data_IF_003345673676
#
_entry.id   IF_003345673676
#
_cell.length_a   1.000
_cell.length_b   1.000
_cell.length_c   1.000
_cell.angle_alpha   90.00
_cell.angle_beta   90.00
_cell.angle_gamma   90.00
#
_symmetry.space_group_name_H-M   'P 1'
#
loop_
_entity.id
_entity.type
_entity.pdbx_description
1 polymer ?
#
# COMPACT_ATOMS: atom_id res chain seq x y z
N UNK A 1 -11.86 64.80 -75.88
CA UNK A 1 -10.69 65.20 -75.71
C UNK A 1 -10.03 63.75 -74.46
N UNK A 2 -9.01 63.11 -75.50
CA UNK A 2 -8.15 62.24 -74.85
C UNK A 2 -8.79 60.76 -74.97
N UNK A 3 -7.61 60.03 -75.25
CA UNK A 3 -7.94 58.18 -75.02
C UNK A 3 -7.61 58.01 -73.32
N UNK A 4 -7.82 56.60 -73.00
CA UNK A 4 -7.40 55.63 -72.24
C UNK A 4 -7.54 54.47 -72.68
N UNK A 5 -6.21 53.83 -73.03
CA UNK A 5 -5.99 52.10 -73.41
C UNK A 5 -6.00 51.88 -72.15
N UNK A 6 -6.61 50.55 -72.06
CA UNK A 6 -6.44 49.85 -71.10
C UNK A 6 -5.80 48.24 -72.27
N UNK A 7 -5.11 47.36 -72.16
CA UNK A 7 -4.57 46.18 -72.34
C UNK A 7 -4.63 45.44 -71.25
N UNK A 8 -5.20 44.23 -71.37
CA UNK A 8 -5.33 43.15 -70.30
C UNK A 8 -4.70 41.69 -71.35
N UNK A 9 -4.02 41.32 -70.37
CA UNK A 9 -3.11 40.08 -70.84
C UNK A 9 -3.46 38.75 -71.06
N UNK A 10 -2.85 38.17 -71.66
CA UNK A 10 -2.89 36.98 -72.51
C UNK A 10 -2.92 35.95 -71.37
N UNK A 11 -3.63 34.96 -71.42
CA UNK A 11 -4.03 33.28 -70.53
C UNK A 11 -3.11 32.87 -70.57
N UNK A 12 -2.45 33.05 -68.80
CA UNK A 12 -1.39 31.92 -68.25
C UNK A 12 -1.39 30.53 -68.40
N UNK A 13 -1.07 29.44 -68.46
CA UNK A 13 -1.21 28.41 -69.00
C UNK A 13 -0.92 27.03 -67.94
N UNK A 14 -2.03 26.10 -67.33
CA UNK A 14 -1.64 25.38 -66.99
C UNK A 14 -0.61 24.94 -66.02
N UNK A 15 -0.78 24.81 -64.77
CA UNK A 15 0.17 24.52 -63.81
C UNK A 15 -0.49 23.11 -63.32
N UNK A 16 -1.01 22.04 -63.88
CA UNK A 16 -1.33 21.15 -62.89
C UNK A 16 -0.72 20.05 -62.66
N UNK A 17 -0.71 20.69 -60.96
CA UNK A 17 0.66 19.68 -59.95
C UNK A 17 0.03 18.35 -60.28
N UNK A 18 0.36 17.35 -59.94
CA UNK A 18 0.41 15.97 -59.88
C UNK A 18 -0.39 16.24 -58.53
N UNK A 19 -1.40 15.46 -58.01
CA UNK A 19 -1.77 15.40 -56.51
C UNK A 19 -0.96 14.33 -56.62
N UNK A 20 -0.58 13.78 -55.26
CA UNK A 20 0.35 13.00 -54.85
C UNK A 20 -1.07 12.21 -53.88
N UNK A 21 -1.40 10.87 -53.84
CA UNK A 21 -2.36 10.40 -53.29
C UNK A 21 -1.77 10.41 -51.55
N UNK A 22 -2.40 11.20 -50.46
CA UNK A 22 -2.29 11.39 -49.45
C UNK A 22 -2.37 9.68 -48.47
N UNK A 23 -1.41 8.90 -49.03
CA UNK A 23 -1.14 7.53 -47.92
C UNK A 23 -1.61 7.59 -47.25
N UNK A 24 -3.55 7.40 -46.88
CA UNK A 24 -4.06 6.69 -45.66
C UNK A 24 -3.46 6.45 -44.60
N UNK A 25 -3.17 6.62 -43.57
CA UNK A 25 -2.20 6.06 -42.70
C UNK A 25 -3.17 4.53 -41.84
N UNK A 26 -2.78 3.31 -42.56
CA UNK A 26 -3.08 2.15 -41.86
C UNK A 26 -3.71 2.24 -40.96
N UNK A 27 -3.49 2.72 -39.83
CA UNK A 27 -4.72 3.16 -38.31
C UNK A 27 -5.20 4.58 -38.92
N UNK A 28 -6.65 4.13 -38.51
CA UNK A 28 -7.53 5.55 -38.34
C UNK A 28 -6.96 5.91 -37.03
N UNK A 29 -6.50 7.46 -37.14
CA UNK A 29 -6.29 7.98 -35.57
C UNK A 29 -7.35 7.52 -34.51
N UNK A 30 -8.73 7.40 -34.93
CA UNK A 30 -9.85 7.07 -33.63
C UNK A 30 -9.46 5.80 -33.33
N UNK A 31 -8.57 4.88 -34.27
CA UNK A 31 -8.28 3.35 -33.62
C UNK A 31 -7.32 3.17 -32.77
N UNK A 32 -6.22 4.03 -33.19
CA UNK A 32 -5.09 4.19 -32.46
C UNK A 32 -4.88 4.96 -30.87
N UNK A 33 -5.79 6.03 -30.87
CA UNK A 33 -6.07 6.75 -29.92
C UNK A 33 -7.28 5.41 -28.77
N UNK A 34 -7.94 4.76 -29.13
CA UNK A 34 -8.66 3.88 -28.81
C UNK A 34 -7.92 2.94 -27.76
N UNK A 35 -7.21 2.32 -28.90
CA UNK A 35 -6.04 1.39 -28.33
C UNK A 35 -5.31 1.79 -27.04
N UNK A 36 -4.91 3.12 -27.41
CA UNK A 36 -4.30 3.97 -26.51
C UNK A 36 -4.50 4.05 -25.49
N UNK A 37 -5.85 4.28 -25.13
CA UNK A 37 -6.56 4.81 -24.02
C UNK A 37 -7.01 3.30 -23.57
N UNK A 38 -7.23 2.21 -24.19
CA UNK A 38 -7.69 0.84 -23.77
C UNK A 38 -6.17 0.24 -22.57
N UNK A 39 -4.92 0.90 -23.40
CA UNK A 39 -4.09 0.25 -22.62
C UNK A 39 -3.19 1.21 -21.39
N UNK A 40 -3.50 2.36 -21.80
CA UNK A 40 -3.59 3.51 -20.34
C UNK A 40 -4.37 3.20 -19.30
N UNK A 41 -5.64 2.66 -19.54
CA UNK A 41 -6.76 2.42 -18.90
C UNK A 41 -6.13 1.08 -17.82
N UNK A 42 -5.19 -0.17 -18.82
CA UNK A 42 -5.09 -1.54 -18.37
C UNK A 42 -3.54 -1.35 -17.60
N UNK A 43 -2.74 -0.42 -17.92
CA UNK A 43 -1.44 0.01 -17.33
C UNK A 43 -1.96 0.35 -16.07
N UNK A 44 -2.86 1.29 -15.97
CA UNK A 44 -3.81 2.30 -14.83
C UNK A 44 -4.03 0.92 -13.60
N UNK A 45 -4.67 0.48 -13.79
CA UNK A 45 -5.54 -0.71 -13.15
C UNK A 45 -4.06 -1.62 -12.68
N UNK A 46 -3.52 -2.04 -13.66
CA UNK A 46 -2.15 -2.75 -13.10
C UNK A 46 -1.53 -2.07 -12.05
N UNK A 47 -1.01 -0.71 -12.44
CA UNK A 47 -0.08 -0.41 -11.37
C UNK A 47 -1.34 0.21 -9.94
N UNK A 48 -2.95 0.38 -10.08
CA UNK A 48 -3.16 0.55 -8.97
C UNK A 48 -3.74 -0.77 -8.12
N UNK A 49 -3.89 -2.57 -8.79
CA UNK A 49 -4.21 -3.11 -8.04
C UNK A 49 -3.62 -3.24 -6.27
N UNK A 50 -2.39 -2.67 -6.45
CA UNK A 50 -1.61 -3.14 -4.97
C UNK A 50 -2.44 -1.83 -3.97
N UNK A 51 -2.74 -0.94 -4.25
CA UNK A 51 -3.81 0.10 -3.42
C UNK A 51 -5.47 -0.10 -3.44
N UNK A 52 -5.82 -1.05 -3.66
CA UNK A 52 -7.36 -1.85 -3.50
C UNK A 52 -7.50 -2.11 -2.33
N UNK A 53 -6.55 -2.91 -1.86
CA UNK A 53 -6.17 -3.79 -0.63
C UNK A 53 -6.22 -2.34 0.54
N UNK A 54 -5.72 -1.75 0.39
CA UNK A 54 -5.47 -0.29 1.33
C UNK A 54 -6.94 0.69 0.95
N UNK A 55 -7.01 0.81 0.28
CA UNK A 55 -8.84 1.39 0.16
C UNK A 55 -9.95 0.69 0.70
N UNK A 56 -9.68 -0.75 0.16
CA UNK A 56 -10.76 -1.53 0.73
C UNK A 56 -11.01 -2.04 2.29
N UNK A 57 -9.48 -2.13 2.65
CA UNK A 57 -9.36 -1.63 4.53
C UNK A 57 -9.96 -0.33 4.66
N UNK A 58 -9.69 0.71 4.56
CA UNK A 58 -10.40 1.68 4.13
C UNK A 58 -11.68 2.52 4.58
N UNK A 59 -12.46 1.49 3.50
CA UNK A 59 -13.76 1.16 3.55
C UNK A 59 -14.32 0.60 4.50
N UNK A 60 -13.96 -0.26 5.14
CA UNK A 60 -14.35 -1.54 6.09
C UNK A 60 -14.48 -0.45 7.57
N UNK A 61 -13.10 0.20 7.49
CA UNK A 61 -13.14 1.12 9.04
C UNK A 61 -13.74 1.98 8.67
N UNK A 62 -14.67 2.99 7.57
CA UNK A 62 -15.35 3.46 7.69
C UNK A 62 -16.83 3.01 7.85
N UNK A 63 -17.14 2.00 7.56
CA UNK A 63 -18.38 1.33 7.45
C UNK A 63 -18.47 1.05 9.03
N UNK A 64 -17.11 0.61 9.96
CA UNK A 64 -17.50 0.21 11.05
C UNK A 64 -17.31 1.35 12.02
N UNK A 65 -16.76 2.41 11.76
CA UNK A 65 -16.83 3.64 12.75
C UNK A 65 -17.79 5.15 12.39
N UNK A 66 -18.67 4.47 11.46
CA UNK A 66 -19.59 4.99 10.77
C UNK A 66 -20.18 5.92 12.09
N UNK A 67 -21.20 4.80 13.06
CA UNK A 67 -21.62 5.57 14.01
C UNK A 67 -21.25 6.67 15.00
N UNK A 68 -19.66 6.37 15.67
CA UNK A 68 -18.97 6.68 15.50
C UNK A 68 -18.70 8.01 15.79
N UNK A 69 -18.45 8.42 14.08
CA UNK A 69 -18.01 9.53 13.39
C UNK A 69 -18.98 10.59 13.42
N UNK A 70 -20.23 10.24 13.24
CA UNK A 70 -21.83 10.66 13.32
C UNK A 70 -22.11 11.18 14.21
N UNK A 71 -21.89 10.58 15.78
CA UNK A 71 -21.72 11.31 17.36
C UNK A 71 -20.48 12.79 16.85
N UNK A 72 -19.09 12.11 16.72
CA UNK A 72 -18.40 13.33 16.27
C UNK A 72 -18.70 14.33 15.55
N UNK A 73 -19.28 14.46 14.08
CA UNK A 73 -19.60 15.40 13.51
C UNK A 73 -20.63 16.21 13.97
N UNK A 74 -21.92 15.41 14.97
CA UNK A 74 -22.77 16.22 16.03
C UNK A 74 -21.67 17.24 16.73
N UNK A 75 -21.13 16.58 17.64
CA UNK A 75 -20.31 17.58 18.73
C UNK A 75 -19.61 18.73 18.02
N UNK A 76 -19.13 18.51 16.67
CA UNK A 76 -18.42 19.56 16.54
C UNK A 76 -19.29 20.82 15.36
N UNK A 77 -20.75 20.42 15.75
CA UNK A 77 -21.43 21.49 15.31
C UNK A 77 -22.15 21.03 13.67
N UNK A 78 -21.88 19.71 13.14
CA UNK A 78 -21.51 19.24 11.88
C UNK A 78 -20.18 19.76 10.44
N UNK A 79 -19.31 20.51 11.12
CA UNK A 79 -18.19 21.20 10.04
C UNK A 79 -17.65 19.07 10.18
N UNK A 80 -18.05 18.97 9.15
CA UNK A 80 -17.45 17.97 8.44
C UNK A 80 -15.68 18.08 8.16
N UNK A 81 -15.32 19.28 7.90
CA UNK A 81 -13.82 18.55 7.79
C UNK A 81 -13.14 18.79 9.07
N UNK A 82 -13.58 19.40 9.97
CA UNK A 82 -12.47 19.47 11.25
C UNK A 82 -13.54 17.68 12.20
N UNK A 83 -14.11 17.24 11.71
CA UNK A 83 -14.35 15.96 12.49
C UNK A 83 -14.13 15.03 11.35
N UNK A 84 -13.77 15.08 10.22
CA UNK A 84 -12.70 14.21 9.70
C UNK A 84 -11.30 14.32 9.93
N UNK A 85 -10.63 15.66 10.01
CA UNK A 85 -9.94 15.93 10.55
C UNK A 85 -9.05 14.79 12.38
N UNK A 86 -10.17 15.55 13.10
CA UNK A 86 -10.42 14.62 14.55
C UNK A 86 -10.32 12.77 14.30
N UNK A 87 -11.02 12.95 13.18
CA UNK A 87 -11.63 11.50 13.57
C UNK A 87 -9.87 10.49 12.51
N UNK A 88 -9.21 11.10 12.26
CA UNK A 88 -8.16 10.33 11.29
C UNK A 88 -7.19 10.93 12.29
N UNK A 89 -6.95 12.05 13.04
CA UNK A 89 -5.70 12.02 14.00
C UNK A 89 -6.16 11.18 15.16
N UNK A 90 -7.52 10.57 15.72
CA UNK A 90 -8.04 9.50 16.39
C UNK A 90 -7.59 8.61 15.73
N UNK A 91 -7.66 7.76 14.69
CA UNK A 91 -7.11 6.44 14.02
C UNK A 91 -5.77 6.27 14.00
N UNK A 92 -4.91 7.89 13.55
CA UNK A 92 -3.41 7.69 13.45
C UNK A 92 -2.83 7.50 14.75
N UNK A 93 -3.65 8.01 16.20
CA UNK A 93 -2.85 7.91 17.40
C UNK A 93 -2.97 6.63 17.86
N UNK A 94 -4.10 5.60 17.15
CA UNK A 94 -4.76 4.43 18.04
C UNK A 94 -3.84 3.07 17.28
N UNK A 95 -3.58 3.56 15.88
CA UNK A 95 -2.98 2.41 14.75
C UNK A 95 -2.16 2.78 14.83
N UNK A 96 -1.38 3.90 14.08
CA UNK A 96 0.33 4.37 13.45
C UNK A 96 1.16 4.24 15.21
N UNK A 97 0.45 4.93 15.69
CA UNK A 97 1.72 4.95 17.02
C UNK A 97 1.75 3.73 17.88
N UNK A 98 0.94 2.87 18.34
CA UNK A 98 1.81 0.92 18.84
C UNK A 98 2.36 0.83 17.65
N UNK A 99 2.16 0.47 16.04
CA UNK A 99 2.99 -0.20 14.73
C UNK A 99 4.31 0.78 14.82
N UNK A 100 4.19 2.12 15.57
CA UNK A 100 5.44 2.66 15.18
C UNK A 100 6.04 2.55 16.30
N UNK A 101 5.80 2.26 17.53
CA UNK A 101 6.47 2.10 18.98
C UNK A 101 6.98 0.54 18.84
N UNK A 102 6.32 -0.53 18.69
CA UNK A 102 6.67 -1.89 18.36
C UNK A 102 7.53 -1.99 17.28
N UNK A 103 7.26 -1.50 16.04
CA UNK A 103 8.88 -0.87 15.27
C UNK A 103 9.44 -0.56 15.41
N UNK A 104 9.63 0.64 16.45
CA UNK A 104 11.10 1.19 17.26
C UNK A 104 11.50 0.34 18.17
N UNK A 105 10.81 -0.36 18.65
CA UNK A 105 10.97 -1.43 20.10
C UNK A 105 11.83 -2.53 19.24
N UNK A 106 11.33 -3.25 18.38
CA UNK A 106 12.12 -4.76 17.48
C UNK A 106 13.18 -3.85 16.99
N UNK A 107 13.25 -2.93 16.71
CA UNK A 107 14.71 -2.29 15.99
C UNK A 107 15.60 -1.98 17.12
N UNK A 108 15.12 -1.52 18.13
CA UNK A 108 16.29 -1.29 18.91
C UNK A 108 16.80 -3.28 19.50
N UNK A 109 16.18 -3.65 19.65
CA UNK A 109 16.29 -5.31 20.33
C UNK A 109 17.34 -6.00 18.97
N UNK A 110 17.07 -5.61 18.07
CA UNK A 110 17.93 -6.32 16.32
C UNK A 110 19.31 -5.59 16.62
N UNK A 111 19.51 -4.40 17.03
CA UNK A 111 20.50 -3.39 17.51
C UNK A 111 21.18 -4.14 18.41
N UNK A 112 20.65 -4.49 19.38
CA UNK A 112 21.17 -4.95 20.59
C UNK A 112 21.82 -6.60 20.38
N UNK A 113 20.94 -7.37 19.43
CA UNK A 113 21.42 -8.75 19.17
C UNK A 113 22.86 -8.48 18.39
N UNK A 114 22.56 -7.59 17.19
CA UNK A 114 23.64 -7.78 16.12
C UNK A 114 24.99 -6.80 17.31
N UNK A 115 24.65 -6.32 18.45
CA UNK A 115 25.98 -5.91 19.10
C UNK A 115 26.27 -7.16 19.57
N UNK A 116 25.38 -7.85 20.30
CA UNK A 116 26.12 -8.62 21.12
C UNK A 116 26.33 -10.13 20.33
N UNK A 117 26.16 -10.19 19.40
CA UNK A 117 26.63 -11.15 18.01
C UNK A 117 28.44 -10.91 17.77
N UNK A 118 28.21 -9.49 17.40
CA UNK A 118 29.75 -8.88 16.76
C UNK A 118 30.16 -9.11 18.11
N UNK A 119 30.13 -8.66 18.98
CA UNK A 119 30.88 -8.78 20.82
C UNK A 119 31.72 -10.13 20.87
N UNK A 120 30.30 -11.35 20.79
CA UNK A 120 30.61 -12.73 21.02
C UNK A 120 31.54 -13.07 20.23
N UNK A 121 31.46 -12.85 19.24
CA UNK A 121 32.22 -12.90 17.66
C UNK A 121 34.13 -12.77 17.92
N UNK A 122 33.59 -11.51 18.41
CA UNK A 122 35.61 -10.83 18.73
C UNK A 122 36.35 -11.59 19.58
N UNK A 123 35.26 -12.12 20.54
CA UNK A 123 35.94 -12.41 22.19
C UNK A 123 36.04 -13.88 22.46
N UNK A 124 34.91 -14.58 21.96
CA UNK A 124 34.17 -15.58 22.10
C UNK A 124 33.39 -15.63 23.11
N UNK A 125 32.04 -16.48 23.56
CA UNK A 125 31.33 -16.51 24.14
C UNK A 125 31.64 -17.84 25.28
N UNK A 126 31.15 -17.82 26.68
CA UNK A 126 31.13 -19.25 27.32
C UNK A 126 29.34 -19.05 27.17
N UNK A 127 29.00 -20.44 27.21
CA UNK A 127 28.14 -20.83 27.99
C UNK A 127 26.92 -20.38 28.19
N UNK A 128 26.16 -19.74 28.31
CA UNK A 128 24.92 -19.19 29.49
C UNK A 128 24.47 -20.19 30.44
N UNK A 129 24.21 -20.01 32.06
CA UNK A 129 24.16 -21.12 32.70
C UNK A 129 22.75 -22.24 32.28
N UNK A 130 22.00 -20.95 31.71
CA UNK A 130 20.80 -21.46 31.64
C UNK A 130 20.55 -22.79 30.41
N UNK A 131 21.32 -22.56 29.04
CA UNK A 131 21.67 -23.54 28.13
C UNK A 131 22.44 -24.98 28.99
N UNK A 132 23.57 -24.80 29.72
CA UNK A 132 24.14 -25.73 30.30
C UNK A 132 23.51 -26.33 31.61
N UNK A 133 22.09 -26.00 32.27
CA UNK A 133 21.18 -26.35 32.94
C UNK A 133 20.41 -27.30 32.47
N UNK A 134 19.80 -27.57 31.16
CA UNK A 134 18.50 -28.24 30.80
C UNK A 134 18.75 -29.10 30.91
N UNK A 135 17.62 -30.24 31.75
CA UNK A 135 17.81 -31.96 31.21
C UNK A 135 18.11 -32.40 30.35
N UNK A 136 18.49 -33.44 30.56
CA UNK A 136 18.67 -34.34 29.29
C UNK A 136 20.12 -34.13 28.16
N UNK A 137 19.88 -32.67 27.75
CA UNK A 137 20.54 -32.02 26.52
C UNK A 137 21.70 -30.82 27.03
N UNK A 138 21.56 -30.40 28.09
CA UNK A 138 22.39 -29.53 28.76
C UNK A 138 23.86 -29.56 28.54
N UNK A 139 24.26 -30.66 28.82
CA UNK A 139 25.93 -30.72 28.34
C UNK A 139 26.65 -31.14 26.93
N UNK A 140 25.51 -31.47 26.42
CA UNK A 140 25.55 -31.99 24.89
C UNK A 140 25.80 -30.42 24.53
N UNK A 141 24.24 -29.66 24.55
CA UNK A 141 24.54 -27.60 24.13
C UNK A 141 25.96 -27.48 24.46
N UNK A 142 26.38 -27.26 26.00
CA UNK A 142 27.61 -26.74 26.34
C UNK A 142 28.41 -27.32 25.69
N UNK A 143 29.07 -28.67 25.00
CA UNK A 143 29.66 -28.73 24.34
C UNK A 143 29.58 -28.51 22.75
N UNK A 144 28.91 -28.09 22.45
CA UNK A 144 28.71 -27.51 21.30
C UNK A 144 28.29 -26.61 21.11
N UNK A 145 27.77 -25.51 22.32
CA UNK A 145 28.24 -24.12 22.38
C UNK A 145 29.69 -23.48 22.25
N UNK A 146 30.73 -24.04 23.17
CA UNK A 146 32.33 -24.26 23.48
C UNK A 146 32.87 -24.58 22.18
N UNK A 147 32.47 -25.40 21.74
CA UNK A 147 33.20 -25.85 20.44
C UNK A 147 32.82 -25.04 19.18
N UNK A 148 31.80 -24.19 18.78
CA UNK A 148 31.33 -23.15 17.89
C UNK A 148 31.27 -21.64 18.08
N UNK A 149 31.03 -21.45 19.62
CA UNK A 149 30.77 -20.17 19.83
C UNK A 149 31.94 -20.00 20.90
N UNK A 150 32.37 -20.49 21.80
CA UNK A 150 33.63 -20.24 23.17
C UNK A 150 35.32 -19.56 22.43
N UNK A 151 35.24 -19.63 21.11
CA UNK A 151 36.62 -18.75 20.50
C UNK A 151 36.39 -17.61 19.35
N UNK A 152 37.13 -16.76 19.48
CA UNK A 152 36.96 -15.46 18.01
C UNK A 152 37.16 -16.05 17.07
N UNK A 153 35.82 -15.56 16.31
CA UNK A 153 35.45 -16.16 15.20
C UNK A 153 34.39 -17.26 14.73
N UNK A 154 34.26 -18.13 16.03
CA UNK A 154 33.65 -18.38 15.99
C UNK A 154 32.05 -18.65 15.24
N UNK A 155 30.95 -17.62 15.56
CA UNK A 155 30.04 -16.97 14.94
C UNK A 155 30.02 -16.58 13.25
N UNK A 156 31.51 -16.55 13.00
CA UNK A 156 31.21 -15.97 11.10
C UNK A 156 31.77 -17.42 10.83
N UNK A 157 32.39 -18.20 11.60
CA UNK A 157 32.17 -19.92 10.75
C UNK A 157 30.66 -20.27 10.80
N UNK A 158 30.04 -20.29 11.84
CA UNK A 158 28.85 -21.12 12.13
C UNK A 158 28.27 -20.07 10.89
N UNK A 159 28.40 -18.87 10.72
CA UNK A 159 26.91 -18.57 9.38
C UNK A 159 27.96 -18.80 8.11
N UNK A 160 29.29 -18.55 8.16
CA UNK A 160 29.32 -19.10 6.88
C UNK A 160 29.09 -21.17 6.10
N UNK A 161 29.13 -21.67 7.55
CA UNK A 161 28.90 -22.80 7.24
C UNK A 161 27.26 -23.68 7.25
N UNK A 162 26.44 -22.37 7.93
CA UNK A 162 24.58 -22.36 7.74
C UNK A 162 24.66 -21.57 6.22
N UNK A 163 25.26 -20.89 6.38
CA UNK A 163 24.84 -19.67 4.85
C UNK A 163 25.55 -20.04 3.62
N UNK A 164 26.75 -20.63 3.60
CA UNK A 164 27.56 -21.58 2.47
C UNK A 164 28.21 -21.23 1.39
N UNK A 165 27.37 -20.19 0.66
CA UNK A 165 27.51 -19.35 -0.20
C UNK A 165 26.88 -18.26 -0.41
N UNK A 166 25.79 -18.34 0.37
CA UNK A 166 24.69 -17.24 0.47
C UNK A 166 23.89 -16.20 1.41
N UNK A 167 25.52 -15.73 1.80
CA UNK A 167 25.53 -14.21 2.21
C UNK A 167 24.10 -13.28 1.34
N UNK A 168 24.29 -13.67 0.42
CA UNK A 168 22.89 -12.78 -0.21
C UNK A 168 21.66 -13.45 0.43
N UNK A 169 21.23 -14.46 0.86
CA UNK A 169 20.15 -14.71 1.49
C UNK A 169 19.91 -14.08 2.62
N UNK A 170 20.63 -13.58 3.18
CA UNK A 170 20.27 -12.68 4.81
C UNK A 170 20.29 -11.60 4.28
N UNK A 171 21.27 -11.07 3.55
CA UNK A 171 21.23 -9.30 2.77
C UNK A 171 19.95 -9.05 1.67
N UNK A 172 18.93 -10.14 1.16
CA UNK A 172 17.60 -10.81 0.43
C UNK A 172 16.72 -10.65 1.68
N UNK A 173 17.22 -11.58 2.61
CA UNK A 173 16.36 -11.22 4.12
C UNK A 173 15.63 -9.85 4.50
N UNK A 174 17.02 -9.37 4.66
CA UNK A 174 16.98 -7.57 5.34
C UNK A 174 16.59 -6.79 4.41
N UNK A 175 16.41 -6.96 3.11
CA UNK A 175 16.17 -6.25 1.65
C UNK A 175 14.49 -6.03 1.88
N UNK A 176 13.72 -7.98 1.95
CA UNK A 176 12.82 -8.37 1.66
C UNK A 176 11.93 -7.30 3.20
N UNK A 177 12.82 -7.87 4.23
CA UNK A 177 11.88 -7.17 5.47
C UNK A 177 12.03 -5.05 4.90
N UNK A 178 12.97 -4.51 4.89
CA UNK A 178 12.86 -3.33 4.59
C UNK A 178 11.76 -3.06 3.49
N UNK A 179 11.75 -3.97 2.63
CA UNK A 179 10.76 -3.24 1.03
C UNK A 179 9.31 -3.73 1.93
N UNK A 180 9.02 -4.53 2.38
CA UNK A 180 7.93 -4.92 3.16
C UNK A 180 7.52 -3.97 4.26
N UNK A 181 8.32 -3.57 5.00
CA UNK A 181 8.02 -2.26 5.95
C UNK A 181 7.86 -0.88 4.95
N UNK A 182 7.66 -1.34 4.30
CA UNK A 182 8.18 0.08 2.99
C UNK A 182 6.76 0.00 2.10
N UNK A 183 6.36 -0.90 1.73
CA UNK A 183 5.20 -1.40 0.96
C UNK A 183 4.06 -1.16 2.54
N UNK A 184 4.33 -1.82 3.42
CA UNK A 184 2.70 -1.24 4.82
C UNK A 184 2.87 -0.06 4.85
N UNK A 185 4.00 1.04 5.03
CA UNK A 185 4.23 2.11 5.16
C UNK A 185 2.88 2.74 4.01
N UNK A 186 3.73 2.57 2.67
CA UNK A 186 2.79 2.97 1.39
C UNK A 186 1.16 2.63 1.74
N UNK A 187 1.18 1.39 2.05
CA UNK A 187 -0.59 0.92 2.50
C UNK A 187 -1.17 1.59 3.11
N UNK A 188 -0.43 1.73 4.57
CA UNK A 188 -1.37 2.93 5.66
C UNK A 188 -1.38 3.95 5.17
N UNK A 189 -0.65 4.77 4.56
CA UNK A 189 -0.53 6.69 3.95
C UNK A 189 -1.70 6.38 3.06
N UNK A 190 -1.83 5.44 1.74
CA UNK A 190 -2.74 5.25 1.17
C UNK A 190 -4.17 5.00 1.68
N UNK A 191 -4.40 4.21 3.17
CA UNK A 191 -5.67 3.67 3.35
C UNK A 191 -5.84 5.14 4.60
N UNK A 192 -5.09 5.16 4.89
CA UNK A 192 -5.15 6.93 5.49
C UNK A 192 -5.93 8.29 4.62
N UNK A 193 -5.19 8.16 3.16
CA UNK A 193 -6.09 9.09 2.63
C UNK A 193 -7.40 9.00 1.61
N UNK A 194 -7.78 7.47 1.73
CA UNK A 194 -8.75 6.98 0.97
C UNK A 194 -9.97 7.00 2.09
N UNK A 195 -9.30 6.64 3.72
CA UNK A 195 -10.52 6.86 5.00
C UNK A 195 -10.46 8.40 5.07
N UNK A 196 -10.13 9.25 4.56
CA UNK A 196 -10.20 10.76 4.45
C UNK A 196 -11.21 11.08 4.03
N UNK A 197 -11.41 10.61 2.49
CA UNK A 197 -12.07 11.00 1.68
C UNK A 197 -13.76 10.21 1.84
N UNK A 198 -13.31 9.29 2.54
CA UNK A 198 -14.44 9.05 2.54
C UNK A 198 -15.39 9.38 3.99
N UNK A 199 -14.78 9.82 5.17
CA UNK A 199 -15.70 10.47 5.95
C UNK A 199 -15.84 11.94 5.39
N UNK A 200 -14.99 12.36 4.38
CA UNK A 200 -15.48 14.15 3.55
C UNK A 200 -16.24 14.10 3.07
N UNK A 201 -15.97 13.09 1.77
CA UNK A 201 -16.77 13.00 0.68
C UNK A 201 -17.72 12.16 0.67
N UNK A 202 -17.74 10.97 1.82
CA UNK A 202 -18.73 9.80 1.50
C UNK A 202 -20.01 9.52 1.15
N UNK A 203 -20.81 10.58 1.55
CA UNK A 203 -22.16 10.90 0.97
C UNK A 203 -22.40 11.01 -0.37
N UNK A 204 -21.09 11.80 -0.96
CA UNK A 204 -21.60 12.50 -2.23
C UNK A 204 -20.82 11.02 -3.63
N UNK A 205 -19.64 10.18 -2.69
CA UNK A 205 -19.43 9.49 -3.18
C UNK A 205 -19.93 8.32 -2.97
N UNK A 206 -21.03 7.88 -2.40
CA UNK A 206 -21.67 6.51 -2.14
C UNK A 206 -23.49 7.37 -2.75
N UNK A 207 -23.58 8.32 -3.64
CA UNK A 207 -24.48 8.61 -3.99
C UNK A 207 -24.41 8.54 -5.84
N UNK A 208 -22.78 8.54 -6.28
CA UNK A 208 -22.13 8.22 -6.99
C UNK A 208 -22.15 6.96 -7.61
N UNK A 209 -21.97 5.91 -6.48
CA UNK A 209 -21.69 4.91 -6.33
C UNK A 209 -23.19 4.01 -6.78
N UNK A 210 -24.22 4.21 -6.27
CA UNK A 210 -25.34 3.76 -6.42
C UNK A 210 -25.84 4.37 -7.36
N UNK A 211 -25.82 5.31 -8.20
CA UNK A 211 -26.29 5.58 -9.43
C UNK A 211 -25.89 4.66 -10.54
N UNK A 212 -24.13 4.50 -10.32
CA UNK A 212 -23.93 3.63 -11.03
C UNK A 212 -23.91 1.82 -10.70
N UNK A 213 -24.37 1.98 -9.54
CA UNK A 213 -24.94 0.18 -9.50
C UNK A 213 -26.45 -0.08 -9.77
N UNK A 214 -26.88 1.00 -9.32
CA UNK A 214 -28.48 0.91 -10.05
C UNK A 214 -28.39 0.70 -11.71
N UNK A 215 -27.39 1.59 -12.48
CA UNK A 215 -27.14 0.66 -13.19
C UNK A 215 -26.37 -0.55 -14.53
N UNK A 216 -26.26 -0.74 -13.27
CA UNK A 216 -25.35 -2.44 -13.98
C UNK A 216 -26.59 -3.36 -13.15
N UNK A 217 -26.76 -3.37 -11.64
CA UNK A 217 -27.71 -4.31 -11.12
C UNK A 217 -28.88 -3.95 -10.99
N UNK A 218 -29.91 -2.53 -11.70
CA UNK A 218 -30.86 -2.96 -11.19
C UNK A 218 -31.66 -4.23 -10.47
N UNK A 219 -32.65 -3.25 -9.53
CA UNK A 219 -33.70 -3.66 -8.59
C UNK A 219 -32.79 -4.65 -7.39
N UNK A 220 -31.40 -5.07 -7.79
CA UNK A 220 -30.72 -5.71 -6.22
C UNK A 220 -29.74 -4.78 -5.83
N UNK A 221 -29.26 -3.67 -6.21
CA UNK A 221 -28.83 -2.92 -5.71
C UNK A 221 -28.79 -1.99 -4.53
N UNK A 222 -30.24 -1.79 -4.34
CA UNK A 222 -30.84 -1.36 -2.85
C UNK A 222 -30.41 -2.00 -1.42
N UNK A 223 -30.76 -3.40 -2.05
CA UNK A 223 -30.85 -4.35 -0.74
C UNK A 223 -29.12 -4.44 -0.58
N UNK A 224 -28.22 -4.32 -1.79
CA UNK A 224 -26.93 -4.79 -1.33
C UNK A 224 -25.98 -3.50 -0.65
N UNK A 225 -26.50 -2.54 -1.19
CA UNK A 225 -25.82 -1.08 -0.67
C UNK A 225 -26.25 -0.96 0.45
N UNK A 226 -27.17 -1.96 1.17
CA UNK A 226 -27.63 -1.46 2.91
C UNK A 226 -27.07 -2.91 2.97
N UNK A 227 -26.96 -4.02 2.55
CA UNK A 227 -26.64 -5.39 3.68
C UNK A 227 -25.17 -5.19 3.96
N UNK A 228 -24.19 -4.94 2.71
CA UNK A 228 -22.81 -4.64 2.70
C UNK A 228 -22.30 -4.09 3.46
N UNK A 229 -22.69 -2.98 4.45
CA UNK A 229 -22.28 -1.91 4.85
C UNK A 229 -22.26 -2.42 6.40
N UNK A 230 -23.67 -2.72 6.40
CA UNK A 230 -24.60 -3.25 7.75
C UNK A 230 -23.50 -4.91 8.29
N UNK A 231 -23.38 -6.06 7.66
CA UNK A 231 -22.41 -7.05 7.61
C UNK A 231 -21.03 -6.51 8.19
N UNK A 232 -20.52 -5.55 7.16
CA UNK A 232 -18.89 -5.30 7.52
C UNK A 232 -18.72 -5.11 9.31
N UNK A 233 -19.81 -4.03 9.26
CA UNK A 233 -19.78 -3.26 10.44
C UNK A 233 -19.87 -3.93 11.75
N UNK A 234 -20.68 -5.07 11.64
CA UNK A 234 -21.29 -5.98 12.65
C UNK A 234 -19.73 -6.80 12.92
N UNK A 235 -19.18 -7.45 11.83
CA UNK A 235 -18.23 -8.52 11.62
C UNK A 235 -17.18 -7.50 12.57
N UNK A 236 -16.96 -6.38 12.15
CA UNK A 236 -15.62 -5.67 13.01
C UNK A 236 -15.93 -5.19 14.40
N UNK A 237 -16.99 -4.63 14.65
CA UNK A 237 -17.90 -4.55 15.87
C UNK A 237 -17.54 -5.73 16.95
N UNK A 238 -17.83 -6.80 16.60
CA UNK A 238 -17.62 -8.27 17.00
C UNK A 238 -15.89 -8.62 17.24
N UNK A 239 -15.57 -8.45 16.27
CA UNK A 239 -13.95 -8.63 16.26
C UNK A 239 -13.41 -6.94 17.72
N UNK A 240 -14.12 -6.26 17.51
CA UNK A 240 -13.14 -5.24 18.43
C UNK A 240 -13.58 -5.84 19.57
N UNK A 241 -14.93 -6.21 19.82
CA UNK A 241 -15.15 -6.24 21.37
C UNK A 241 -14.51 -7.80 22.07
N UNK A 242 -14.00 -8.77 20.81
CA UNK A 242 -13.33 -9.72 21.07
C UNK A 242 -11.99 -9.67 21.89
N UNK A 243 -11.27 -8.88 20.86
CA UNK A 243 -10.20 -8.42 20.95
C UNK A 243 -10.04 -7.19 22.31
N UNK A 244 -10.87 -6.52 22.67
CA UNK A 244 -11.18 -5.71 23.91
C UNK A 244 -11.18 -6.88 25.47
N UNK A 245 -11.55 -7.88 24.86
CA UNK A 245 -11.81 -9.32 26.07
C UNK A 245 -10.63 -9.59 26.25
N UNK A 246 -9.90 -9.70 25.11
CA UNK A 246 -8.38 -10.33 25.00
C UNK A 246 -7.64 -9.48 25.63
N UNK A 247 -7.82 -8.35 25.88
CA UNK A 247 -6.63 -7.05 26.18
C UNK A 247 -6.65 -6.80 27.56
N UNK A 248 -8.07 -7.42 28.09
CA UNK A 248 -8.68 -7.14 29.77
C UNK A 248 -7.48 -8.54 30.50
N UNK A 249 -7.30 -9.25 29.88
CA UNK A 249 -7.12 -10.84 30.37
C UNK A 249 -5.29 -10.83 30.80
#
# INVERSE_FOLDING_TARGET
>A
MKEARIKKPEGQQRLFGLSTPVRSAVIPPLSAARWLLVLIVAAGVYFFHGFLVPVLAALVIAFASWPLYRRLLAAVGGNRTIAATLAILFILTFLVVPIALAGAYASNEVREWVGWAIETNREGAVTPYWIATLPVVGDWLNEQWTRNLGHPGGIGELIQLISGANIGSIYRGVLAAGGSAFGLLLALLFMMIALFFAYRDGEHFAGQVDRLGERILPTRWERISRVVPATISSTVTGMTIIAIGEGVV
#
